data_IF_010246387405
#
_entry.id   IF_010246387405
#
_cell.length_a   1.000
_cell.length_b   1.000
_cell.length_c   1.000
_cell.angle_alpha   90.00
_cell.angle_beta   90.00
_cell.angle_gamma   90.00
#
_symmetry.space_group_name_H-M   'P 1'
#
loop_
_entity.id
_entity.type
_entity.pdbx_description
1 polymer ?
#
# COMPACT_ATOMS: atom_id res chain seq x y z
N UNK A 1 16.81 -5.21 13.44
CA UNK A 1 16.09 -4.03 13.99
C UNK A 1 15.54 -3.51 12.00
N UNK A 2 14.38 -3.22 12.54
CA UNK A 2 12.97 -2.63 11.22
C UNK A 2 13.92 -1.20 11.44
N UNK A 3 14.00 -0.58 10.25
CA UNK A 3 14.85 1.16 10.20
C UNK A 3 13.39 2.27 10.58
N UNK A 4 13.64 2.76 11.87
CA UNK A 4 12.27 3.12 12.47
C UNK A 4 11.92 4.07 11.32
N UNK A 5 10.83 3.36 10.78
CA UNK A 5 10.08 4.45 9.63
C UNK A 5 9.26 5.86 11.04
N UNK A 6 10.18 7.12 10.24
CA UNK A 6 9.27 8.38 10.40
C UNK A 6 8.47 8.97 10.02
N UNK A 7 7.65 9.47 10.96
CA UNK A 7 6.82 10.27 9.60
C UNK A 7 6.87 11.91 9.99
N UNK A 8 6.59 13.01 9.22
CA UNK A 8 6.92 14.34 9.97
C UNK A 8 5.78 14.82 8.63
N UNK A 9 5.33 16.48 9.41
CA UNK A 9 4.26 17.55 8.91
C UNK A 9 4.94 17.01 7.34
N UNK A 10 3.36 17.39 6.56
CA UNK A 10 3.39 16.87 5.05
C UNK A 10 4.43 16.00 4.21
N UNK A 11 4.57 14.56 5.03
CA UNK A 11 4.96 13.57 4.50
C UNK A 11 3.72 13.01 3.83
N UNK A 12 3.53 12.83 2.51
CA UNK A 12 2.11 12.39 1.88
C UNK A 12 2.37 10.70 1.79
N UNK A 13 1.52 10.15 2.20
CA UNK A 13 1.60 8.45 2.40
C UNK A 13 0.50 7.91 1.33
N UNK A 14 1.10 7.09 0.54
CA UNK A 14 0.16 6.36 -0.35
C UNK A 14 -0.19 4.83 -0.02
N UNK A 15 -1.73 4.64 0.33
CA UNK A 15 -2.07 3.10 0.30
C UNK A 15 -2.86 3.02 -1.13
N UNK A 16 -1.75 1.39 -1.34
CA UNK A 16 -2.31 0.95 -2.96
C UNK A 16 -2.65 -0.10 -2.37
N UNK A 17 -4.17 -0.59 -3.34
CA UNK A 17 -4.42 -1.75 -3.01
C UNK A 17 -4.68 -2.29 -4.75
N UNK A 18 -3.80 -3.48 -5.43
CA UNK A 18 -3.67 -3.71 -6.99
C UNK A 18 -4.54 -5.02 -6.66
N UNK A 19 -5.62 -5.13 -7.33
CA UNK A 19 -6.17 -6.81 -7.92
C UNK A 19 -5.65 -7.24 -9.22
N UNK A 20 -5.13 -8.09 -9.75
CA UNK A 20 -4.80 -8.65 -10.64
C UNK A 20 -5.95 -8.80 -11.74
N UNK A 21 -5.52 -8.75 -13.05
CA UNK A 21 -6.65 -9.20 -14.29
C UNK A 21 -7.33 -10.13 -14.02
N UNK A 22 -8.47 -10.24 -14.19
CA UNK A 22 -9.45 -11.37 -14.31
C UNK A 22 -9.19 -12.36 -15.42
N UNK A 23 -8.11 -12.28 -15.80
CA UNK A 23 -8.24 -13.58 -17.20
C UNK A 23 -6.70 -14.06 -16.97
N UNK A 24 -6.02 -13.51 -15.77
CA UNK A 24 -4.47 -14.25 -15.84
C UNK A 24 -4.82 -15.94 -15.10
N UNK A 25 -4.81 -16.85 -15.99
CA UNK A 25 -4.78 -18.05 -15.33
C UNK A 25 -4.10 -18.75 -14.30
N UNK A 26 -2.88 -17.84 -13.72
CA UNK A 26 -2.08 -18.14 -12.69
C UNK A 26 -2.39 -17.16 -11.67
N UNK A 27 -2.96 -17.81 -10.67
CA UNK A 27 -3.55 -16.87 -9.00
C UNK A 27 -2.46 -16.04 -8.29
N UNK A 28 -2.77 -15.24 -9.37
CA UNK A 28 -2.28 -13.79 -8.68
C UNK A 28 -3.25 -13.14 -7.25
N UNK A 29 -2.54 -13.27 -6.49
CA UNK A 29 -3.36 -12.57 -5.09
C UNK A 29 -3.41 -10.82 -5.19
N UNK A 30 -4.50 -10.39 -5.20
CA UNK A 30 -4.32 -9.15 -4.33
C UNK A 30 -3.09 -8.52 -3.51
N UNK A 31 -3.05 -7.43 -3.76
CA UNK A 31 -1.84 -6.93 -2.95
C UNK A 31 -1.74 -5.49 -2.38
N UNK A 32 -1.27 -5.28 -1.42
CA UNK A 32 -1.46 -4.01 -0.69
C UNK A 32 0.14 -3.29 -1.06
N UNK A 33 0.44 -2.19 -1.74
CA UNK A 33 1.79 -1.51 -1.23
C UNK A 33 1.34 -0.37 -1.06
N UNK A 34 2.96 0.24 0.12
CA UNK A 34 2.70 1.60 0.44
C UNK A 34 4.08 2.59 -0.37
N UNK A 35 3.25 4.17 -0.26
CA UNK A 35 4.63 5.06 -0.79
C UNK A 35 4.89 5.91 0.13
N UNK A 36 5.97 6.25 0.18
CA UNK A 36 6.10 8.13 0.79
C UNK A 36 6.74 9.30 -0.10
N UNK A 37 6.40 10.19 -0.23
CA UNK A 37 6.11 11.60 -1.23
C UNK A 37 6.36 10.94 -2.64
N UNK A 38 5.37 9.67 -2.87
CA UNK A 38 5.44 9.44 -4.07
C UNK A 38 6.26 8.19 -4.44
N UNK A 39 7.30 7.49 -3.82
CA UNK A 39 8.16 6.71 -3.65
C UNK A 39 7.44 5.20 -3.15
N UNK A 40 7.59 3.89 -3.67
CA UNK A 40 7.28 3.14 -2.98
C UNK A 40 8.34 3.04 -1.95
N UNK A 41 7.93 2.39 -0.56
CA UNK A 41 8.89 2.14 0.44
C UNK A 41 8.27 0.34 0.80
N UNK A 42 9.42 -0.56 1.36
CA UNK A 42 9.04 -1.57 1.67
C UNK A 42 8.72 -2.36 1.04
N UNK A 43 8.38 -4.24 1.18
CA UNK A 43 7.92 -4.93 0.22
C UNK A 43 6.11 -4.69 0.23
N UNK A 44 5.39 -5.59 -0.59
CA UNK A 44 4.14 -5.64 -0.73
C UNK A 44 3.75 -6.60 0.47
N UNK A 45 2.42 -6.10 0.60
CA UNK A 45 1.56 -7.37 1.85
C UNK A 45 0.29 -8.24 0.78
N UNK A 46 0.47 -9.44 0.64
CA UNK A 46 0.23 -10.44 -0.48
C UNK A 46 -1.46 -10.58 0.51
N UNK A 47 -2.54 -10.91 -0.45
CA UNK A 47 -3.79 -10.63 0.58
C UNK A 47 -3.73 -12.31 0.04
N UNK A 48 -3.47 -13.33 0.99
CA UNK A 48 -4.10 -14.50 1.04
C UNK A 48 -5.34 -14.97 0.96
N UNK A 49 -6.11 -14.19 1.58
CA UNK A 49 -7.71 -14.56 1.69
C UNK A 49 -8.70 -13.84 0.99
N UNK A 50 -9.57 -14.83 0.56
CA UNK A 50 -10.82 -13.71 -0.62
C UNK A 50 -11.04 -12.86 0.55
N UNK A 51 -10.53 -11.77 0.48
CA UNK A 51 -11.03 -10.14 1.34
C UNK A 51 -12.17 -9.53 0.29
N UNK A 52 -13.71 -10.04 0.04
CA UNK A 52 -13.92 -9.48 -0.75
C UNK A 52 -14.55 -7.57 -0.01
N UNK A 53 -14.37 -7.41 0.90
CA UNK A 53 -14.64 -5.81 1.04
C UNK A 53 -12.87 -5.45 1.88
N UNK A 54 -12.19 -4.76 1.31
CA UNK A 54 -11.06 -4.17 1.62
C UNK A 54 -11.62 -2.58 1.53
N UNK A 55 -10.99 -2.01 2.67
CA UNK A 55 -11.66 -0.55 2.83
C UNK A 55 -10.23 0.23 3.51
N UNK A 56 -9.99 1.10 2.96
CA UNK A 56 -9.01 2.04 4.15
C UNK A 56 -10.00 2.40 5.55
N UNK A 57 -8.48 2.47 6.06
CA UNK A 57 -8.57 2.71 7.76
C UNK A 57 -7.00 2.93 8.06
N UNK A 58 -7.40 3.99 8.83
CA UNK A 58 -6.68 5.33 9.23
C UNK A 58 -6.73 4.79 11.30
N UNK A 59 -5.45 5.12 11.84
CA UNK A 59 -5.95 5.14 13.22
C UNK A 59 -4.60 6.37 13.70
N UNK A 60 -5.35 7.19 14.28
CA UNK A 60 -4.55 9.01 14.61
C UNK A 60 -4.35 8.40 16.20
N UNK A 61 -2.82 9.27 16.48
CA UNK A 61 -3.07 9.48 17.90
C UNK A 61 -2.15 10.93 18.18
N UNK A 62 -2.87 11.77 18.45
CA UNK A 62 -1.90 13.12 18.93
C UNK A 62 -1.65 13.62 17.51
N UNK A 63 -2.44 13.62 16.19
CA UNK A 63 -2.59 14.07 14.93
C UNK A 63 -3.62 14.58 14.27
N UNK A 64 -3.55 15.31 12.87
CA UNK A 64 -4.26 15.05 11.92
C UNK A 64 -3.41 15.12 10.78
N UNK A 65 -4.96 14.53 10.02
CA UNK A 65 -4.33 14.48 8.33
C UNK A 65 -5.11 14.65 7.84
N UNK A 66 -4.95 14.91 6.54
CA UNK A 66 -6.11 14.85 5.00
C UNK A 66 -6.06 13.78 4.32
N UNK A 67 -7.10 13.61 3.59
CA UNK A 67 -7.49 12.30 2.94
C UNK A 67 -7.70 12.69 1.37
N UNK A 68 -7.35 12.01 0.49
CA UNK A 68 -7.02 11.90 -1.11
C UNK A 68 -7.67 10.98 -1.82
N UNK A 69 -8.79 11.06 -1.90
CA UNK A 69 -9.54 9.22 -2.21
C UNK A 69 -9.83 9.72 -3.87
N UNK A 70 -9.10 10.88 -4.70
CA UNK A 70 -8.98 10.93 -6.28
C UNK A 70 -9.93 12.28 -6.43
N UNK A 71 -9.94 13.02 -5.42
CA UNK A 71 -10.64 14.72 -5.46
C UNK A 71 -9.32 15.00 -6.15
N UNK A 72 -7.94 15.33 -5.52
CA UNK A 72 -6.89 15.84 -6.21
C UNK A 72 -5.92 14.48 -6.67
N UNK A 73 -5.19 15.23 -7.64
CA UNK A 73 -4.37 14.18 -8.40
C UNK A 73 -3.32 13.77 -7.45
N UNK A 74 -2.75 12.73 -7.10
CA UNK A 74 -2.09 11.43 -6.77
C UNK A 74 -0.68 11.98 -7.23
N UNK A 75 0.54 12.20 -6.06
CA UNK A 75 1.85 11.85 -6.25
C UNK A 75 2.48 10.62 -6.98
N UNK A 76 1.49 9.69 -6.49
CA UNK A 76 2.29 8.62 -6.92
C UNK A 76 1.53 8.43 -8.18
N UNK A 77 2.79 8.22 -9.48
CA UNK A 77 1.90 8.17 -10.53
C UNK A 77 1.64 6.07 -11.12
N UNK A 78 0.05 6.29 -10.07
CA UNK A 78 -0.49 5.29 -10.65
C UNK A 78 -0.23 4.53 -11.90
N UNK A 79 0.12 5.29 -13.10
CA UNK A 79 0.19 4.54 -14.53
C UNK A 79 1.56 3.80 -14.52
N UNK A 80 1.94 4.17 -13.88
CA UNK A 80 4.14 3.57 -14.31
C UNK A 80 3.46 2.54 -12.30
N UNK A 81 2.81 2.35 -12.15
CA UNK A 81 3.36 1.15 -11.08
C UNK A 81 3.55 -0.06 -12.22
N UNK A 82 4.01 -0.74 -11.52
CA UNK A 82 5.21 -2.43 -11.97
C UNK A 82 4.71 -3.55 -10.85
N UNK A 83 4.65 -4.53 -11.38
CA UNK A 83 4.53 -5.76 -10.87
C UNK A 83 5.43 -5.91 -9.80
N UNK A 84 5.19 -5.90 -8.69
CA UNK A 84 5.65 -6.46 -7.08
C UNK A 84 6.41 -7.65 -7.44
N UNK A 85 7.76 -8.18 -6.74
CA UNK A 85 8.08 -9.21 -6.42
C UNK A 85 8.21 -9.68 -5.44
N UNK A 86 8.54 -8.43 -4.41
CA UNK A 86 8.32 -8.73 -3.03
C UNK A 86 7.81 -8.43 -2.66
N UNK A 87 7.52 -9.63 -1.37
CA UNK A 87 6.17 -9.39 -0.15
C UNK A 87 6.86 -9.97 1.08
N UNK A 88 6.07 -9.32 2.10
CA UNK A 88 6.31 -9.58 3.41
C UNK A 88 5.97 -11.24 3.62
N UNK A 89 6.78 -11.81 4.57
CA UNK A 89 6.19 -13.41 5.09
C UNK A 89 5.55 -13.32 6.31
N UNK A 90 4.68 -13.98 6.52
CA UNK A 90 4.08 -13.79 8.46
C UNK A 90 5.28 -13.75 9.06
N UNK A 91 6.41 -14.25 9.24
CA UNK A 91 7.31 -14.49 9.89
C UNK A 91 8.14 -13.46 10.07
N UNK A 92 7.45 -12.43 8.93
CA UNK A 92 8.30 -11.32 9.21
C UNK A 92 8.04 -10.28 10.71
N UNK A 93 6.65 -10.55 10.73
CA UNK A 93 5.75 -9.92 11.69
C UNK A 93 6.01 -10.40 13.18
N UNK A 94 6.44 -11.05 13.77
CA UNK A 94 7.03 -11.92 14.96
C UNK A 94 7.99 -10.98 15.50
#
# INVERSE_FOLDING_TARGET
ELPSFTYKTNDIIGCGLVYPPPKITNKLLPYIFFTKNGKQIGKAILIEKDCESIRPYVLLKCCSIETNFGDNSFIYEVSKHYLIEEFYKEEEFE
#
